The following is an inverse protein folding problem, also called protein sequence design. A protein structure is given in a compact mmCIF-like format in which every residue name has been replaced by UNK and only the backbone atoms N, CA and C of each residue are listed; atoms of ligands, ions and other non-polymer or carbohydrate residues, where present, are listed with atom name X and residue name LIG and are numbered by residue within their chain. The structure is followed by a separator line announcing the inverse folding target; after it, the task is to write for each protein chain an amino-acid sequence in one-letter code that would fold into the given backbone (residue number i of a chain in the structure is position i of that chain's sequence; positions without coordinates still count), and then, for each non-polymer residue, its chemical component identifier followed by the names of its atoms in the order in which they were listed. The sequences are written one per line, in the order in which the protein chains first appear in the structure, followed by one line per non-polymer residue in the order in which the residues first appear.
data_IF_383800314585
#
_entry.id   IF_383800314585
#
_cell.length_a   1.000
_cell.length_b   1.000
_cell.length_c   1.000
_cell.angle_alpha   90.00
_cell.angle_beta   90.00
_cell.angle_gamma   90.00
#
_symmetry.space_group_name_H-M   'P 1'
#
loop_
_entity.id
_entity.type
_entity.pdbx_description
1 polymer ?
#
# COMPACT_ATOMS: atom_id res chain seq x y z
N UNK A 1 -37.64 1.73 -11.89
CA UNK A 1 -37.37 2.13 -10.15
C UNK A 1 -37.16 1.09 -9.58
N UNK A 2 -35.38 2.09 -9.08
CA UNK A 2 -34.75 1.39 -8.84
C UNK A 2 -34.57 1.30 -7.52
N UNK A 3 -35.09 0.33 -6.71
CA UNK A 3 -35.01 0.52 -5.13
C UNK A 3 -33.54 0.73 -4.24
N UNK A 4 -33.68 1.68 -3.93
CA UNK A 4 -32.08 2.05 -3.13
C UNK A 4 -32.96 0.98 -1.62
N UNK A 5 -31.75 0.14 -1.44
CA UNK A 5 -31.35 -0.58 -0.24
C UNK A 5 -31.33 0.45 0.58
N UNK A 6 -32.07 0.67 2.04
CA UNK A 6 -31.17 1.65 2.50
C UNK A 6 -30.46 0.87 3.22
N UNK A 7 -29.14 2.20 2.89
CA UNK A 7 -27.75 1.89 3.66
C UNK A 7 -27.91 1.96 5.05
N UNK A 8 -26.96 0.75 5.37
CA UNK A 8 -27.14 0.11 6.95
C UNK A 8 -26.61 1.49 7.36
N UNK A 9 -27.43 2.26 8.55
CA UNK A 9 -26.66 2.95 9.58
C UNK A 9 -26.34 2.77 9.80
N UNK A 10 -24.73 3.76 10.18
CA UNK A 10 -23.24 3.37 10.63
C UNK A 10 -23.65 3.95 12.29
N UNK A 11 -23.70 3.08 13.01
CA UNK A 11 -22.86 3.20 14.67
C UNK A 11 -22.12 3.48 15.12
N UNK A 12 -22.46 4.24 15.98
CA UNK A 12 -21.17 5.51 16.56
C UNK A 12 -21.39 4.91 18.35
N UNK A 13 -20.52 4.95 19.58
CA UNK A 13 -20.82 5.45 20.76
C UNK A 13 -19.53 6.03 21.36
N UNK A 14 -19.81 6.68 22.22
CA UNK A 14 -18.78 7.69 22.95
C UNK A 14 -19.12 7.74 24.36
N UNK A 15 -18.09 6.93 25.09
CA UNK A 15 -18.05 6.80 26.59
C UNK A 15 -17.06 7.59 27.38
N UNK A 16 -17.72 8.09 28.34
CA UNK A 16 -16.90 10.02 28.95
C UNK A 16 -16.68 8.34 30.69
N UNK A 17 -15.07 8.43 30.86
CA UNK A 17 -14.87 7.61 31.84
C UNK A 17 -14.23 8.95 33.42
N UNK A 18 -15.21 8.80 33.89
CA UNK A 18 -15.45 10.28 34.95
C UNK A 18 -15.56 9.65 36.52
N UNK A 19 -15.29 9.23 37.06
CA UNK A 19 -15.96 9.30 38.25
C UNK A 19 -16.89 10.79 39.11
N UNK A 20 -15.94 11.62 38.79
CA UNK A 20 -16.40 12.85 38.91
C UNK A 20 -17.90 13.52 38.15
N UNK A 21 -18.20 13.04 36.96
CA UNK A 21 -18.87 13.59 36.23
C UNK A 21 -19.97 12.45 36.35
N UNK A 22 -19.70 10.98 36.41
CA UNK A 22 -20.72 9.90 36.88
C UNK A 22 -21.38 10.79 38.25
N UNK A 23 -20.58 11.07 39.26
CA UNK A 23 -21.57 11.31 40.37
C UNK A 23 -22.24 12.62 40.41
N UNK A 24 -22.26 13.31 39.26
CA UNK A 24 -22.68 14.57 39.20
C UNK A 24 -22.26 16.32 39.73
N UNK A 25 -21.21 15.74 40.33
CA UNK A 25 -20.16 16.95 40.60
C UNK A 25 -19.90 18.08 39.66
N UNK A 26 -19.82 17.72 38.18
CA UNK A 26 -19.70 18.43 36.86
C UNK A 26 -20.52 18.04 35.97
N UNK A 27 -20.62 18.95 34.94
CA UNK A 27 -21.21 18.49 33.49
C UNK A 27 -20.03 18.22 32.08
N UNK A 28 -19.81 17.19 32.44
CA UNK A 28 -18.70 16.60 31.34
C UNK A 28 -19.13 17.33 30.05
N UNK A 29 -17.98 17.91 29.56
CA UNK A 29 -17.82 18.99 28.37
C UNK A 29 -17.15 18.01 26.91
N UNK A 30 -16.34 16.89 27.42
CA UNK A 30 -15.20 16.28 26.45
C UNK A 30 -16.44 15.28 25.26
N UNK A 31 -17.23 14.57 25.97
CA UNK A 31 -18.00 13.54 25.12
C UNK A 31 -19.18 14.37 24.40
N UNK A 32 -19.80 15.33 24.51
CA UNK A 32 -20.56 16.11 23.54
C UNK A 32 -19.96 16.67 22.07
N UNK A 33 -18.21 16.67 22.26
CA UNK A 33 -17.59 16.81 21.02
C UNK A 33 -17.27 16.09 20.57
N UNK A 34 -16.93 14.97 21.20
CA UNK A 34 -17.41 13.32 20.46
C UNK A 34 -18.43 13.33 19.98
N UNK A 35 -19.40 13.57 19.95
CA UNK A 35 -20.81 13.03 19.54
C UNK A 35 -20.98 13.90 18.43
N UNK A 36 -20.32 15.37 18.96
CA UNK A 36 -21.04 15.99 17.60
C UNK A 36 -20.46 15.94 16.18
N UNK A 37 -19.24 15.47 16.66
CA UNK A 37 -18.36 14.94 15.60
C UNK A 37 -18.53 14.24 14.47
N UNK A 38 -19.09 12.85 15.78
CA UNK A 38 -19.27 11.42 14.83
C UNK A 38 -21.31 11.96 13.91
N UNK A 39 -21.75 12.64 14.62
CA UNK A 39 -22.81 12.94 14.27
C UNK A 39 -22.88 13.87 12.74
N UNK A 40 -21.85 14.80 12.59
CA UNK A 40 -21.16 15.03 11.01
C UNK A 40 -20.53 14.48 10.08
N UNK A 41 -19.86 13.12 10.67
CA UNK A 41 -19.17 11.92 9.62
C UNK A 41 -20.97 11.29 9.45
N UNK A 42 -22.10 11.47 9.92
CA UNK A 42 -23.19 11.08 9.52
C UNK A 42 -23.49 9.32 10.19
N UNK A 43 -22.74 9.32 11.60
CA UNK A 43 -22.81 8.52 12.54
C UNK A 43 -24.10 8.21 13.39
N UNK A 44 -24.93 6.91 13.49
CA UNK A 44 -26.31 7.27 14.79
C UNK A 44 -25.42 7.08 15.64
N UNK A 45 -25.13 8.41 16.52
CA UNK A 45 -24.23 8.57 17.64
C UNK A 45 -25.11 9.04 18.86
N UNK A 46 -25.90 8.17 20.27
CA UNK A 46 -26.54 8.84 21.24
C UNK A 46 -25.99 10.05 22.18
N UNK A 47 -26.52 10.42 23.47
CA UNK A 47 -25.70 10.90 24.13
C UNK A 47 -24.55 10.01 24.70
N UNK A 48 -23.71 10.94 25.38
CA UNK A 48 -22.25 9.90 25.57
C UNK A 48 -22.71 9.23 26.88
N UNK A 49 -22.04 8.15 26.83
CA UNK A 49 -22.23 7.52 28.45
C UNK A 49 -21.39 7.65 29.20
N UNK A 50 -22.00 8.26 30.44
CA UNK A 50 -20.47 8.41 31.08
C UNK A 50 -20.80 7.95 32.11
N UNK A 51 -19.66 7.07 32.99
CA UNK A 51 -19.53 6.24 33.86
C UNK A 51 -18.64 6.50 34.59
N UNK A 52 -18.18 5.79 36.09
CA UNK A 52 -17.17 6.21 36.78
C UNK A 52 -16.23 5.37 36.13
N UNK A 53 -14.99 5.53 36.71
CA UNK A 53 -13.71 5.28 35.93
C UNK A 53 -13.64 3.80 36.53
N UNK A 54 -13.97 2.91 36.94
CA UNK A 54 -14.31 1.83 38.00
C UNK A 54 -15.09 0.86 36.75
N UNK A 55 -16.00 1.48 36.47
CA UNK A 55 -16.96 1.09 35.57
C UNK A 55 -16.79 0.87 34.43
N UNK A 56 -15.59 0.95 33.78
CA UNK A 56 -15.40 1.41 32.17
C UNK A 56 -15.10 -0.21 31.43
N UNK A 57 -14.55 -0.91 32.27
CA UNK A 57 -14.45 -2.47 31.75
C UNK A 57 -15.59 -3.29 31.67
N UNK A 58 -16.65 -3.29 33.11
CA UNK A 58 -18.19 -3.85 32.65
C UNK A 58 -18.68 -3.44 31.51
N UNK A 59 -18.61 -1.92 31.58
CA UNK A 59 -19.62 -1.02 30.27
C UNK A 59 -18.90 -1.97 29.47
N UNK A 60 -17.70 -1.82 28.50
CA UNK A 60 -17.25 -2.21 27.62
C UNK A 60 -17.58 -3.58 27.54
N UNK A 61 -17.58 -4.47 28.09
CA UNK A 61 -17.86 -5.66 28.06
C UNK A 61 -19.39 -6.02 27.80
N UNK A 62 -20.02 -5.01 28.25
CA UNK A 62 -21.69 -5.16 28.08
C UNK A 62 -21.97 -5.09 26.30
N UNK A 63 -21.25 -3.90 26.84
CA UNK A 63 -21.33 -2.94 24.55
C UNK A 63 -20.73 -4.46 23.64
N UNK A 64 -19.88 -4.79 23.68
CA UNK A 64 -19.04 -6.18 22.66
C UNK A 64 -19.48 -7.31 23.41
N UNK A 65 -20.70 -7.89 24.31
CA UNK A 65 -21.20 -8.99 24.53
C UNK A 65 -22.57 -9.57 23.37
N UNK A 66 -22.81 -8.67 22.82
CA UNK A 66 -23.45 -9.15 21.34
C UNK A 66 -23.20 -8.48 20.33
N UNK A 67 -22.73 -9.57 19.45
CA UNK A 67 -21.63 -9.40 18.23
C UNK A 67 -22.59 -9.63 17.26
N UNK A 68 -23.87 -9.43 17.33
CA UNK A 68 -24.36 -9.04 16.25
C UNK A 68 -25.15 -7.57 15.79
N UNK A 69 -24.64 -7.14 17.28
CA UNK A 69 -24.55 -5.33 17.78
C UNK A 69 -23.97 -4.75 17.68
N UNK A 70 -22.90 -4.80 17.02
CA UNK A 70 -21.51 -4.53 17.76
C UNK A 70 -21.82 -2.67 16.68
N UNK A 71 -21.22 -1.53 17.45
CA UNK A 71 -21.27 -0.31 16.93
C UNK A 71 -19.74 -0.70 16.01
N UNK A 72 -19.80 0.76 14.83
CA UNK A 72 -18.88 0.77 14.39
C UNK A 72 -18.26 1.41 14.49
N UNK A 73 -17.49 2.42 15.49
CA UNK A 73 -16.70 3.31 16.23
C UNK A 73 -17.14 3.24 17.91
N UNK A 74 -16.30 2.96 18.34
CA UNK A 74 -16.44 2.93 20.18
C UNK A 74 -15.22 4.40 20.32
N UNK A 75 -15.27 5.19 20.98
CA UNK A 75 -14.59 6.32 21.67
C UNK A 75 -15.03 6.24 23.06
N UNK A 76 -13.58 6.25 23.54
CA UNK A 76 -13.85 6.88 25.15
C UNK A 76 -13.17 8.09 25.17
N UNK A 77 -13.42 8.86 26.47
CA UNK A 77 -12.99 9.39 26.69
C UNK A 77 -12.45 9.74 28.31
N UNK A 78 -11.38 10.17 28.92
CA UNK A 78 -10.95 9.96 30.18
C UNK A 78 -10.17 8.93 30.74
N UNK A 79 -9.90 8.88 31.48
CA UNK A 79 -8.52 7.37 32.65
C UNK A 79 -7.81 7.20 31.59
N UNK A 80 -7.12 8.00 30.68
CA UNK A 80 -5.86 7.50 30.01
C UNK A 80 -4.41 7.79 30.48
N UNK A 81 -4.51 8.89 31.41
CA UNK A 81 -4.13 9.43 32.39
C UNK A 81 -2.25 7.98 33.18
N UNK A 82 -1.84 8.34 33.88
CA UNK A 82 -0.84 7.74 34.43
C UNK A 82 -1.05 7.42 36.20
N UNK A 83 -2.22 7.69 36.68
CA UNK A 83 -2.66 7.88 38.05
C UNK A 83 -3.39 6.32 38.16
N UNK A 84 -3.48 6.09 39.48
CA UNK A 84 -4.14 4.80 39.70
C UNK A 84 -5.43 4.22 39.47
N UNK A 85 -6.32 5.72 39.13
CA UNK A 85 -7.49 5.73 38.86
C UNK A 85 -8.03 5.59 37.07
N UNK A 86 -6.86 5.64 36.10
CA UNK A 86 -6.81 5.84 34.75
C UNK A 86 -6.98 4.15 34.25
N UNK A 87 -8.10 3.60 34.55
CA UNK A 87 -8.32 2.68 33.88
C UNK A 87 -8.55 2.33 32.37
N UNK A 88 -9.30 3.30 31.53
CA UNK A 88 -9.83 3.34 30.62
C UNK A 88 -8.82 2.34 29.07
N UNK A 89 -7.62 2.61 29.26
CA UNK A 89 -6.45 1.85 28.24
C UNK A 89 -6.48 0.33 28.51
N UNK A 90 -6.10 -0.16 29.61
CA UNK A 90 -5.91 -1.16 30.11
C UNK A 90 -7.81 -2.60 30.22
N UNK A 91 -8.46 -1.24 30.29
CA UNK A 91 -9.54 -2.29 29.41
C UNK A 91 -10.21 -2.64 28.28
N UNK A 92 -9.47 -1.20 27.27
CA UNK A 92 -10.00 -1.09 25.49
C UNK A 92 -8.97 -2.29 25.11
N UNK A 93 -7.56 -2.66 26.44
CA UNK A 93 -6.06 -3.23 25.49
C UNK A 93 -6.68 -4.72 25.02
N UNK A 94 -7.15 -5.30 25.94
CA UNK A 94 -7.91 -7.12 25.34
C UNK A 94 -8.56 -6.92 24.38
N UNK A 95 -9.76 -5.73 23.85
CA UNK A 95 -10.81 -6.05 22.51
C UNK A 95 -10.32 -5.65 21.33
N UNK A 96 -9.00 -5.21 21.43
CA UNK A 96 -8.16 -4.62 20.38
C UNK A 96 -7.28 -6.36 19.71
N UNK A 97 -8.05 -6.52 18.29
CA UNK A 97 -7.33 -7.63 17.67
C UNK A 97 -6.16 -7.32 16.77
N UNK A 98 -6.63 -6.11 16.98
CA UNK A 98 -5.59 -5.27 15.36
C UNK A 98 -5.34 -3.97 15.79
N UNK A 99 -4.10 -3.68 16.60
CA UNK A 99 -3.05 -2.04 16.87
C UNK A 99 -3.41 -1.88 15.64
N UNK A 100 -4.05 -0.15 15.63
CA UNK A 100 -3.22 0.30 14.77
C UNK A 100 -2.35 1.81 15.52
N UNK A 101 -1.31 1.87 15.71
CA UNK A 101 -0.39 2.51 16.44
C UNK A 101 -0.17 3.45 15.53
N UNK A 102 0.00 3.88 14.47
CA UNK A 102 -0.13 4.96 13.69
C UNK A 102 -1.13 6.44 13.79
N UNK A 103 -1.96 5.57 14.55
CA UNK A 103 -3.13 6.85 14.77
C UNK A 103 -3.04 7.14 16.02
N UNK A 104 -2.22 6.53 16.91
CA UNK A 104 -1.69 7.09 18.69
C UNK A 104 -0.70 7.89 18.44
N UNK A 105 0.21 7.60 17.48
CA UNK A 105 1.76 8.49 17.23
C UNK A 105 1.23 9.65 16.34
N UNK A 106 0.39 9.45 15.27
CA UNK A 106 0.11 10.97 14.89
C UNK A 106 -1.01 11.75 15.62
N UNK A 107 -2.10 11.18 16.93
CA UNK A 107 -2.27 11.99 18.14
C UNK A 107 -1.23 12.53 18.77
N UNK A 108 -0.33 12.10 19.62
CA UNK A 108 1.08 11.83 20.24
C UNK A 108 1.35 13.54 19.16
N UNK A 109 2.22 13.56 18.21
CA UNK A 109 2.35 14.22 17.41
C UNK A 109 1.71 15.46 17.64
N UNK A 110 0.59 14.88 16.92
CA UNK A 110 -0.31 16.85 17.29
C UNK A 110 -0.75 17.41 18.18
N UNK A 111 -0.43 16.67 19.69
CA UNK A 111 -0.90 17.22 21.23
C UNK A 111 0.92 17.29 21.40
N UNK A 112 1.58 17.39 21.32
CA UNK A 112 2.96 17.99 21.45
C UNK A 112 3.07 19.20 21.13
N UNK A 113 2.17 20.07 19.69
CA UNK A 113 2.71 21.12 18.96
C UNK A 113 1.28 22.20 20.41
N UNK A 114 0.89 21.81 21.05
CA UNK A 114 -0.18 22.37 22.30
C UNK A 114 0.10 22.49 23.36
N UNK A 115 1.04 20.84 24.10
CA UNK A 115 1.12 20.35 25.28
C UNK A 115 2.39 19.45 25.26
N UNK A 116 3.72 19.58 25.93
CA UNK A 116 4.57 18.73 26.08
C UNK A 116 3.99 17.99 27.09
N UNK A 117 2.96 18.01 27.61
CA UNK A 117 2.75 16.24 28.21
C UNK A 117 1.71 15.31 27.84
N UNK A 118 1.29 16.05 26.23
CA UNK A 118 0.36 15.12 25.99
C UNK A 118 1.10 13.50 25.86
N UNK A 119 2.40 13.23 25.70
CA UNK A 119 3.31 12.16 25.61
C UNK A 119 3.01 11.21 27.34
N UNK A 120 2.11 12.08 28.07
CA UNK A 120 2.05 10.89 29.16
C UNK A 120 0.41 10.46 28.96
N UNK A 121 -0.39 10.85 27.82
CA UNK A 121 -1.23 10.11 27.84
C UNK A 121 -1.08 8.75 26.95
N UNK A 122 -1.79 7.62 27.37
CA UNK A 122 -1.83 6.16 27.17
C UNK A 122 -2.37 5.95 25.98
N UNK A 123 -3.03 7.11 25.39
CA UNK A 123 -3.78 6.47 23.79
C UNK A 123 -3.51 5.55 23.15
N UNK A 124 -5.01 4.94 22.59
CA UNK A 124 -4.46 3.64 21.92
C UNK A 124 -5.46 3.44 20.86
N UNK A 125 -5.49 2.99 19.71
CA UNK A 125 -6.48 2.47 18.89
C UNK A 125 -6.12 1.25 18.21
N UNK A 126 -7.17 0.78 17.87
CA UNK A 126 -6.78 -0.10 16.95
C UNK A 126 -8.81 -0.94 16.57
N UNK A 127 -8.88 -1.78 15.87
CA UNK A 127 -9.84 -2.94 15.61
C UNK A 127 -10.15 -4.36 16.54
N UNK A 128 -11.36 -3.82 16.64
CA UNK A 128 -11.93 -5.74 17.40
C UNK A 128 -12.54 -6.32 16.11
N UNK A 129 -12.73 -7.20 16.16
CA UNK A 129 -13.31 -8.37 15.42
C UNK A 129 -13.70 -8.09 13.93
N UNK A 130 -12.51 -7.29 13.48
CA UNK A 130 -13.04 -6.39 11.91
C UNK A 130 -14.20 -5.85 11.92
N UNK A 131 -14.87 -5.38 12.87
CA UNK A 131 -16.24 -4.53 12.83
C UNK A 131 -15.89 -3.12 13.17
N UNK A 132 -15.52 -3.26 14.05
CA UNK A 132 -15.34 -1.78 15.11
C UNK A 132 -14.07 -1.22 15.30
N UNK A 133 -14.11 -0.23 15.55
CA UNK A 133 -12.89 0.84 15.39
C UNK A 133 -13.36 0.89 17.04
N UNK A 134 -11.97 1.19 17.61
CA UNK A 134 -11.87 1.47 18.81
C UNK A 134 -10.92 2.69 18.88
N UNK A 135 -10.88 3.82 19.59
CA UNK A 135 -9.84 4.63 20.21
C UNK A 135 -10.08 5.41 21.70
N UNK A 136 -9.33 5.48 22.36
CA UNK A 136 -8.91 5.52 23.96
C UNK A 136 -8.44 7.49 23.91
N UNK A 137 -9.09 8.59 23.92
CA UNK A 137 -8.49 9.67 24.27
C UNK A 137 -8.69 10.19 25.52
N UNK A 138 -7.54 11.46 25.98
CA UNK A 138 -7.72 11.96 26.83
C UNK A 138 -9.23 12.57 27.52
N UNK A 139 -9.56 12.91 28.87
CA UNK A 139 -10.73 13.51 29.11
C UNK A 139 -10.52 14.79 29.20
N UNK A 140 -9.47 15.56 28.23
CA UNK A 140 -9.63 16.94 28.17
C UNK A 140 -10.39 17.33 26.66
N UNK A 141 -11.26 18.65 26.82
CA UNK A 141 -11.12 19.17 25.18
C UNK A 141 -10.23 19.38 24.56
N UNK A 142 -9.16 19.72 24.53
CA UNK A 142 -8.13 19.84 23.76
C UNK A 142 -7.77 18.69 23.32
N UNK A 143 -7.44 17.45 23.97
CA UNK A 143 -7.31 15.96 23.45
C UNK A 143 -8.38 15.40 22.67
N UNK A 144 -9.31 16.15 23.10
CA UNK A 144 -10.82 15.43 22.27
C UNK A 144 -10.29 15.81 20.75
N UNK A 145 -10.29 17.38 20.77
CA UNK A 145 -10.02 18.25 19.36
C UNK A 145 -8.59 17.36 18.50
N UNK A 146 -7.83 16.90 19.60
CA UNK A 146 -6.80 16.74 18.70
C UNK A 146 -6.77 14.78 18.55
N UNK A 147 -8.02 14.35 18.77
CA UNK A 147 -8.48 13.28 18.66
C UNK A 147 -9.15 13.27 17.51
N UNK A 148 -10.25 13.94 17.12
CA UNK A 148 -11.09 14.31 16.07
C UNK A 148 -9.88 14.79 14.89
N UNK A 149 -9.15 16.14 14.99
CA UNK A 149 -8.29 16.06 13.64
C UNK A 149 -7.58 14.90 13.37
N UNK A 150 -7.26 13.83 13.98
CA UNK A 150 -6.65 12.77 13.26
C UNK A 150 -7.50 12.24 12.69
N UNK A 151 -8.68 11.80 13.29
CA UNK A 151 -9.69 10.94 12.61
C UNK A 151 -10.72 11.39 11.53
N UNK A 152 -10.54 12.66 11.46
CA UNK A 152 -11.49 13.62 10.89
C UNK A 152 -11.51 13.04 9.33
N UNK A 153 -9.78 12.71 8.66
CA UNK A 153 -9.52 12.48 7.49
C UNK A 153 -9.46 10.74 7.29
N UNK A 154 -9.75 10.32 8.20
CA UNK A 154 -9.79 8.53 8.12
C UNK A 154 -11.18 7.75 8.29
N UNK A 155 -11.76 8.24 9.34
CA UNK A 155 -12.95 7.91 9.88
C UNK A 155 -14.07 7.15 8.99
N UNK A 156 -14.21 7.56 7.53
CA UNK A 156 -14.97 7.14 7.33
C UNK A 156 -14.17 5.88 5.97
N UNK A 157 -13.31 6.06 6.18
CA UNK A 157 -12.44 5.40 5.15
C UNK A 157 -11.90 4.16 6.10
N UNK A 158 -11.57 4.08 7.29
CA UNK A 158 -11.79 3.03 8.10
C UNK A 158 -13.18 2.29 7.95
N UNK A 159 -14.21 2.57 8.40
CA UNK A 159 -15.57 1.79 8.24
C UNK A 159 -15.61 1.42 6.94
N UNK A 160 -15.49 1.98 5.82
CA UNK A 160 -15.70 1.67 4.98
C UNK A 160 -14.66 -0.29 4.57
N UNK A 161 -13.79 0.28 4.94
CA UNK A 161 -12.69 -0.83 4.44
C UNK A 161 -13.29 -2.23 5.97
N UNK A 162 -14.03 -1.87 6.67
CA UNK A 162 -14.68 -2.72 7.61
C UNK A 162 -15.75 -3.21 7.48
N UNK A 163 -16.87 -2.61 6.48
CA UNK A 163 -18.12 -2.94 6.16
C UNK A 163 -18.02 -4.02 4.32
N UNK A 164 -16.81 -3.47 4.29
CA UNK A 164 -16.43 -4.58 2.92
C UNK A 164 -15.98 -5.80 3.23
N UNK A 165 -16.04 -6.71 4.43
CA UNK A 165 -15.62 -7.77 4.83
C UNK A 165 -16.97 -8.97 5.04
N UNK A 166 -17.92 -8.14 5.43
CA UNK A 166 -19.00 -8.85 5.88
C UNK A 166 -19.61 -9.45 4.73
N UNK A 167 -18.94 -9.08 3.48
CA UNK A 167 -20.16 -9.74 2.26
C UNK A 167 -18.78 -10.86 2.02
N UNK A 168 -19.11 -12.45 1.68
CA UNK A 168 -18.70 -13.66 1.99
C UNK A 168 -18.06 -13.53 0.23
N UNK A 169 -16.94 -13.20 -0.39
CA UNK A 169 -15.97 -13.55 -1.44
C UNK A 169 -14.64 -14.08 -1.07
N UNK A 170 -14.40 -14.93 -1.98
CA UNK A 170 -13.06 -15.87 -1.63
C UNK A 170 -11.95 -14.90 -2.22
N UNK A 171 -11.09 -15.51 -1.30
CA UNK A 171 -9.67 -14.48 -1.14
C UNK A 171 -9.05 -14.62 -2.49
N UNK A 172 -8.68 -13.64 -3.15
CA UNK A 172 -7.45 -13.50 -3.94
C UNK A 172 -7.13 -12.62 -3.29
N UNK A 173 -5.82 -11.78 -3.32
CA UNK A 173 -5.15 -10.88 -3.03
C UNK A 173 -4.64 -10.06 -3.72
N UNK A 174 -6.12 -8.60 -3.93
CA UNK A 174 -5.84 -7.65 -5.17
C UNK A 174 -5.69 -6.45 -4.22
N UNK A 175 -4.75 -5.88 -4.27
CA UNK A 175 -3.94 -4.89 -3.53
C UNK A 175 -4.94 -3.51 -4.74
N UNK A 176 -6.05 -3.48 -4.41
CA UNK A 176 -6.84 -2.50 -5.60
C UNK A 176 -6.89 -1.01 -4.85
N UNK A 177 -5.85 -0.68 -5.95
CA UNK A 177 -5.41 0.86 -6.38
C UNK A 177 -6.57 1.49 -7.40
N UNK A 178 -8.07 1.57 -6.23
CA UNK A 178 -8.82 2.06 -7.27
C UNK A 178 -8.63 3.43 -7.64
N UNK A 179 -7.68 3.77 -8.90
CA UNK A 179 -8.11 4.84 -9.48
C UNK A 179 -9.03 4.39 -10.91
N UNK A 180 -9.99 5.80 -11.03
CA UNK A 180 -10.98 5.53 -12.44
C UNK A 180 -10.16 4.82 -13.43
N UNK A 181 -10.75 3.67 -13.88
CA UNK A 181 -10.33 3.24 -15.37
C UNK A 181 -9.74 4.24 -16.07
N UNK A 182 -8.58 4.33 -16.73
CA UNK A 182 -7.65 4.86 -17.29
C UNK A 182 -8.88 5.21 -18.98
N UNK A 183 -8.92 6.44 -19.31
CA UNK A 183 -9.42 7.01 -20.34
C UNK A 183 -9.22 6.46 -21.88
N UNK A 184 -10.14 5.90 -22.77
CA UNK A 184 -9.78 5.09 -24.10
C UNK A 184 -8.67 5.52 -24.55
N UNK A 185 -8.55 6.91 -24.58
CA UNK A 185 -7.00 7.22 -25.28
C UNK A 185 -5.76 6.70 -24.88
N UNK A 186 -5.78 6.33 -23.69
CA UNK A 186 -5.16 5.81 -22.93
C UNK A 186 -4.95 4.21 -23.61
N UNK A 187 -5.91 3.87 -23.35
CA UNK A 187 -6.16 2.56 -23.97
C UNK A 187 -5.41 2.23 -25.23
N UNK A 188 -5.81 3.01 -26.42
CA UNK A 188 -5.24 2.91 -27.36
C UNK A 188 -3.94 3.37 -27.60
N UNK A 189 -3.15 3.82 -26.90
CA UNK A 189 -1.89 3.65 -26.82
C UNK A 189 -0.75 2.52 -26.47
N UNK A 190 -1.38 1.53 -25.30
CA UNK A 190 -0.98 0.72 -24.46
C UNK A 190 -0.91 -0.67 -25.14
N UNK A 191 -0.33 -1.32 -24.60
CA UNK A 191 -0.69 -3.20 -25.35
C UNK A 191 0.31 -3.03 -26.77
N UNK A 192 1.41 -2.36 -27.06
CA UNK A 192 2.18 -2.57 -28.22
C UNK A 192 3.78 -2.85 -27.77
N UNK A 193 3.91 -3.57 -29.01
CA UNK A 193 5.60 -3.41 -28.93
C UNK A 193 6.09 -2.15 -29.95
N UNK A 194 6.97 -1.47 -29.60
CA UNK A 194 7.57 -0.44 -30.00
C UNK A 194 8.69 -1.16 -30.94
N UNK A 195 9.68 -2.24 -30.89
CA UNK A 195 10.24 -2.44 -30.99
C UNK A 195 10.96 -3.86 -30.53
N UNK A 196 11.58 -4.98 -31.06
CA UNK A 196 12.02 -6.32 -30.20
C UNK A 196 13.21 -6.48 -31.52
N UNK A 197 14.12 -6.63 -31.33
CA UNK A 197 15.24 -6.61 -31.78
C UNK A 197 16.68 -7.33 -31.02
N UNK A 198 18.01 -8.25 -32.31
CA UNK A 198 19.44 -8.34 -31.85
C UNK A 198 19.71 -6.82 -32.74
N UNK A 199 21.36 -7.16 -32.14
CA UNK A 199 21.99 -6.27 -32.85
C UNK A 199 23.13 -6.52 -32.39
N UNK A 200 24.21 -6.08 -33.17
CA UNK A 200 25.83 -6.33 -32.96
C UNK A 200 26.22 -4.60 -32.31
N UNK A 201 25.79 -3.16 -32.33
CA UNK A 201 25.80 -2.00 -32.40
C UNK A 201 25.32 -2.01 -30.43
N UNK A 202 26.19 -0.92 -30.35
CA UNK A 202 25.65 -0.71 -29.05
C UNK A 202 24.22 0.27 -28.56
N UNK A 203 23.38 -0.62 -27.47
CA UNK A 203 21.94 -0.38 -27.37
C UNK A 203 21.77 0.84 -26.56
N UNK A 204 22.70 1.35 -25.79
CA UNK A 204 22.78 2.69 -25.04
C UNK A 204 22.05 3.46 -25.87
N UNK A 205 22.28 4.23 -26.95
CA UNK A 205 21.76 5.50 -27.37
C UNK A 205 20.98 4.85 -28.74
N UNK A 206 20.60 3.22 -28.65
CA UNK A 206 19.04 3.13 -28.85
C UNK A 206 18.30 3.19 -28.11
N UNK A 207 18.67 2.26 -26.71
CA UNK A 207 17.09 3.05 -25.81
C UNK A 207 17.76 4.29 -25.47
N UNK A 208 17.98 5.22 -25.56
CA UNK A 208 17.65 6.78 -25.02
C UNK A 208 16.74 7.17 -25.96
N UNK A 209 16.64 6.62 -27.58
CA UNK A 209 15.95 7.43 -28.17
C UNK A 209 14.79 6.27 -28.15
N UNK A 210 14.86 4.91 -27.98
CA UNK A 210 13.28 4.35 -27.57
C UNK A 210 12.60 4.69 -26.35
N UNK A 211 13.29 5.48 -25.40
CA UNK A 211 12.76 6.24 -23.70
C UNK A 211 11.63 6.99 -24.31
N UNK A 212 11.89 7.70 -25.32
CA UNK A 212 11.40 8.79 -25.89
C UNK A 212 10.29 8.85 -26.70
N UNK A 213 10.49 7.19 -27.47
CA UNK A 213 8.93 6.86 -28.29
C UNK A 213 8.00 6.35 -27.33
N UNK A 214 8.87 5.31 -26.44
CA UNK A 214 7.73 4.19 -25.52
C UNK A 214 7.12 5.48 -24.45
N UNK A 215 7.60 6.31 -24.15
CA UNK A 215 7.11 7.26 -23.20
C UNK A 215 5.76 7.85 -23.92
N UNK A 216 4.95 8.57 -23.73
CA UNK A 216 3.80 9.28 -24.47
C UNK A 216 3.52 10.45 -23.36
N UNK A 217 2.76 11.12 -23.52
CA UNK A 217 1.75 12.02 -22.00
C UNK A 217 1.22 11.14 -21.48
N UNK A 218 0.26 10.33 -22.12
CA UNK A 218 -0.49 9.13 -21.21
C UNK A 218 0.28 8.47 -20.33
N UNK A 219 1.97 8.71 -20.60
CA UNK A 219 2.60 7.05 -19.68
C UNK A 219 2.77 8.06 -18.10
N UNK A 220 2.85 7.17 -17.18
CA UNK A 220 2.42 8.32 -15.97
C UNK A 220 4.26 7.24 -15.36
N UNK A 221 4.70 6.18 -15.89
CA UNK A 221 5.70 5.23 -15.87
C UNK A 221 6.79 5.14 -16.73
N UNK A 222 7.52 5.12 -16.86
CA UNK A 222 8.75 4.64 -17.61
C UNK A 222 9.78 3.58 -16.84
N UNK A 223 10.07 2.09 -17.01
CA UNK A 223 10.97 1.42 -16.09
C UNK A 223 11.67 1.19 -17.05
N UNK A 224 13.15 1.14 -17.09
CA UNK A 224 14.45 0.38 -17.86
C UNK A 224 14.93 -0.68 -16.88
N UNK A 225 14.72 -1.94 -17.72
CA UNK A 225 15.95 -3.08 -17.14
C UNK A 225 17.44 -3.11 -18.32
N UNK A 226 18.05 -3.13 -17.68
CA UNK A 226 19.38 -3.08 -17.67
C UNK A 226 20.47 -4.38 -17.63
N UNK A 227 20.28 -5.04 -18.53
CA UNK A 227 21.35 -6.47 -18.18
C UNK A 227 22.87 -5.70 -18.62
N UNK A 228 23.94 -5.74 -17.57
CA UNK A 228 25.12 -4.61 -17.62
C UNK A 228 25.81 -5.48 -17.09
N UNK A 229 27.04 -5.91 -18.03
CA UNK A 229 28.23 -6.94 -17.96
C UNK A 229 29.03 -6.23 -16.56
N UNK A 230 29.16 -7.44 -15.85
CA UNK A 230 29.85 -7.30 -14.40
C UNK A 230 31.53 -7.95 -14.21
N UNK A 231 31.73 -7.49 -13.54
CA UNK A 231 33.53 -7.49 -13.61
C UNK A 231 33.40 -9.28 -13.02
N UNK A 232 32.93 -9.73 -12.58
CA UNK A 232 33.09 -11.02 -12.03
C UNK A 232 31.59 -12.15 -11.84
N UNK A 233 31.80 -13.35 -12.65
CA UNK A 233 30.58 -14.22 -12.17
C UNK A 233 31.55 -15.95 -12.04
N UNK A 234 30.64 -16.38 -10.93
CA UNK A 234 31.19 -17.60 -10.18
C UNK A 234 31.66 -17.42 -8.82
N UNK A 235 31.93 -16.04 -8.55
CA UNK A 235 33.24 -15.92 -8.18
C UNK A 235 35.03 -15.38 -8.21
N UNK A 236 35.23 -15.83 -9.73
CA UNK A 236 36.00 -15.26 -10.48
C UNK A 236 35.67 -14.14 -11.12
N UNK A 237 37.01 -13.55 -11.83
CA UNK A 237 37.25 -12.00 -12.28
C UNK A 237 37.13 -12.32 -13.48
N UNK A 238 36.27 -11.23 -14.41
CA UNK A 238 35.99 -11.65 -15.98
C UNK A 238 36.38 -10.05 -16.23
N UNK A 239 36.87 -10.45 -17.32
CA UNK A 239 37.63 -9.13 -18.22
C UNK A 239 36.60 -8.63 -19.24
N UNK A 240 36.13 -9.19 -20.47
CA UNK A 240 35.10 -9.09 -21.39
C UNK A 240 34.33 -10.28 -21.59
N UNK A 241 33.27 -10.49 -21.71
CA UNK A 241 32.05 -11.37 -22.74
C UNK A 241 31.90 -10.97 -23.84
N UNK A 242 31.42 -12.00 -24.50
CA UNK A 242 31.00 -12.23 -25.85
C UNK A 242 29.80 -12.74 -25.95
N UNK A 243 29.09 -12.26 -26.79
CA UNK A 243 27.56 -12.87 -26.95
C UNK A 243 27.53 -13.51 -28.32
N UNK A 244 27.08 -14.77 -28.47
CA UNK A 244 26.50 -15.10 -29.89
C UNK A 244 25.01 -15.40 -29.82
N UNK A 245 24.29 -15.11 -31.03
CA UNK A 245 22.80 -15.23 -31.10
C UNK A 245 22.56 -16.92 -32.18
N UNK A 246 22.36 -17.58 -32.09
CA UNK A 246 21.50 -18.57 -33.70
C UNK A 246 20.60 -17.41 -34.48
N UNK A 247 21.11 -18.46 -35.34
CA UNK A 247 20.04 -17.32 -36.39
C UNK A 247 18.87 -17.23 -36.33
N UNK A 248 17.91 -17.89 -35.81
CA UNK A 248 16.30 -18.10 -35.06
C UNK A 248 16.27 -17.12 -33.67
N UNK A 249 17.57 -16.15 -32.92
CA UNK A 249 17.19 -15.70 -32.04
C UNK A 249 16.65 -14.26 -31.67
N UNK A 250 17.24 -13.42 -33.43
CA UNK A 250 16.30 -12.26 -33.54
C UNK A 250 14.52 -12.38 -33.52
N UNK A 251 13.93 -14.19 -34.80
CA UNK A 251 12.85 -13.89 -34.79
C UNK A 251 12.07 -14.20 -33.37
N UNK A 252 12.94 -15.07 -32.51
CA UNK A 252 12.53 -15.97 -31.31
C UNK A 252 12.60 -14.90 -30.49
N UNK A 253 13.21 -13.71 -30.41
CA UNK A 253 13.11 -12.64 -29.43
C UNK A 253 12.06 -11.23 -29.33
N UNK A 254 11.63 -11.73 -31.50
CA UNK A 254 10.50 -10.79 -31.66
C UNK A 254 9.18 -11.47 -31.26
N UNK A 255 9.13 -13.15 -31.21
CA UNK A 255 7.69 -13.63 -30.69
C UNK A 255 7.97 -13.84 -29.47
N UNK A 256 9.08 -14.20 -28.18
CA UNK A 256 9.18 -13.46 -27.25
C UNK A 256 7.71 -12.63 -26.29
N UNK A 257 8.82 -11.45 -26.81
CA UNK A 257 8.48 -10.44 -26.94
C UNK A 257 6.91 -9.80 -27.16
N UNK A 258 6.77 -10.21 -27.82
CA UNK A 258 5.36 -9.65 -28.70
C UNK A 258 4.18 -10.68 -27.69
N UNK A 259 4.22 -12.15 -27.63
CA UNK A 259 3.77 -12.87 -26.89
C UNK A 259 3.33 -12.23 -24.99
N UNK A 260 4.74 -12.17 -24.95
CA UNK A 260 4.99 -11.31 -23.12
C UNK A 260 3.75 -10.29 -23.37
N UNK A 261 3.98 -9.41 -23.84
CA UNK A 261 3.47 -8.40 -24.46
C UNK A 261 1.57 -8.09 -24.63
N UNK A 262 0.87 -9.42 -25.01
CA UNK A 262 0.19 -10.13 -24.68
C UNK A 262 -1.03 -10.13 -23.30
N UNK A 263 0.14 -10.30 -22.55
CA UNK A 263 -0.08 -10.58 -21.07
C UNK A 263 -0.32 -9.33 -20.42
N UNK A 264 0.15 -8.46 -20.76
CA UNK A 264 0.30 -7.18 -20.13
C UNK A 264 0.37 -6.34 -21.13
N UNK A 265 -1.08 -6.13 -21.14
CA UNK A 265 -1.65 -4.95 -22.47
C UNK A 265 -1.87 -3.78 -21.78
N UNK A 266 -1.84 -3.24 -20.49
CA UNK A 266 -1.40 -2.28 -19.97
C UNK A 266 0.04 -1.27 -20.21
N UNK A 267 0.91 -2.36 -21.07
CA UNK A 267 2.14 -1.52 -21.01
C UNK A 267 2.57 -1.56 -22.69
N UNK A 268 3.52 -0.65 -22.84
CA UNK A 268 4.13 -0.34 -24.30
C UNK A 268 6.09 -1.08 -23.99
N UNK A 269 5.91 -1.91 -24.73
CA UNK A 269 7.76 -2.13 -24.49
C UNK A 269 8.50 -2.35 -25.76
N UNK A 270 9.76 -1.84 -25.25
CA UNK A 270 10.83 -1.58 -26.26
C UNK A 270 11.79 -2.84 -25.83
N UNK A 271 12.48 -3.67 -26.43
CA UNK A 271 13.73 -4.55 -25.95
C UNK A 271 14.30 -5.04 -26.99
N UNK A 272 15.82 -4.42 -26.66
CA UNK A 272 16.90 -5.38 -27.75
C UNK A 272 18.26 -5.51 -26.87
N UNK A 273 19.21 -6.28 -27.51
CA UNK A 273 19.85 -7.66 -27.19
C UNK A 273 21.07 -7.38 -27.88
N UNK A 274 22.15 -7.13 -27.65
CA UNK A 274 23.31 -6.73 -28.41
C UNK A 274 24.60 -7.96 -27.95
N UNK A 275 25.09 -8.56 -29.58
CA UNK A 275 25.76 -9.44 -29.36
C UNK A 275 27.35 -9.30 -30.33
N UNK A 276 28.47 -9.94 -30.09
CA UNK A 276 29.72 -9.26 -30.12
C UNK A 276 30.63 -9.28 -29.08
N UNK A 277 31.17 -8.61 -28.77
CA UNK A 277 31.93 -8.55 -27.38
C UNK A 277 31.69 -7.48 -27.13
N UNK A 278 31.76 -7.52 -25.91
CA UNK A 278 31.16 -6.55 -24.61
C UNK A 278 32.46 -6.29 -23.45
N UNK A 279 32.42 -4.71 -23.14
CA UNK A 279 33.50 -5.09 -22.16
C UNK A 279 32.39 -4.43 -20.89
N UNK A 280 33.03 -4.78 -19.70
CA UNK A 280 32.96 -4.65 -18.20
C UNK A 280 31.48 -2.83 -18.14
N UNK A 281 30.63 -2.85 -18.01
CA UNK A 281 30.01 -1.77 -17.40
C UNK A 281 29.05 -1.78 -18.37
N UNK A 282 29.53 -2.17 -19.73
CA UNK A 282 28.43 -2.46 -21.22
C UNK A 282 26.91 -3.14 -21.11
N UNK A 283 25.77 -2.75 -21.71
CA UNK A 283 25.03 -3.71 -21.59
C UNK A 283 24.62 -4.26 -22.29
N UNK A 284 24.41 -5.48 -22.48
CA UNK A 284 24.04 -6.54 -23.31
C UNK A 284 22.42 -6.76 -23.34
N UNK A 285 21.45 -6.31 -22.54
CA UNK A 285 20.39 -6.53 -23.09
C UNK A 285 19.39 -5.30 -22.54
N UNK A 286 18.87 -4.63 -23.27
CA UNK A 286 17.79 -3.62 -22.48
C UNK A 286 16.42 -3.65 -23.10
N UNK A 287 15.40 -3.40 -21.43
CA UNK A 287 13.74 -3.73 -22.07
C UNK A 287 13.07 -2.29 -21.03
N UNK A 288 12.59 -1.63 -22.04
CA UNK A 288 11.92 -0.32 -21.59
C UNK A 288 10.60 -0.88 -22.07
N UNK A 289 9.83 -0.22 -20.58
CA UNK A 289 8.20 -0.65 -20.43
C UNK A 289 8.10 0.95 -19.98
N UNK A 290 7.04 0.97 -21.04
CA UNK A 290 5.94 2.51 -20.30
C UNK A 290 4.58 1.79 -19.80
N UNK A 291 3.53 2.56 -19.18
CA UNK A 291 2.42 2.63 -18.58
C UNK A 291 1.80 3.54 -17.82
N UNK A 292 0.42 3.68 -18.17
CA UNK A 292 -0.29 4.69 -17.15
C UNK A 292 0.16 4.67 -15.60
N UNK A 293 0.10 3.78 -15.38
CA UNK A 293 0.22 3.10 -13.94
C UNK A 293 1.87 2.52 -13.58
N UNK A 294 2.96 2.53 -12.46
CA UNK A 294 4.40 2.38 -12.14
C UNK A 294 3.81 0.74 -12.49
N UNK A 295 2.98 0.23 -11.66
CA UNK A 295 3.01 -1.25 -11.17
C UNK A 295 2.74 -2.35 -12.97
N UNK A 296 2.43 -1.65 -13.63
CA UNK A 296 1.39 -2.43 -14.76
C UNK A 296 3.25 -2.01 -15.82
N UNK A 297 3.79 -0.43 -15.49
CA UNK A 297 5.60 -1.01 -16.39
C UNK A 297 6.39 -1.50 -15.58
N UNK A 298 6.13 -1.76 -14.15
CA UNK A 298 7.48 -2.78 -13.52
C UNK A 298 6.99 -4.31 -14.14
N UNK A 299 6.16 -4.66 -14.05
CA UNK A 299 5.51 -6.21 -14.39
C UNK A 299 5.81 -6.51 -15.66
N UNK A 300 5.74 -5.20 -16.90
CA UNK A 300 5.67 -5.82 -18.04
C UNK A 300 7.45 -6.14 -18.38
N UNK A 301 8.58 -4.90 -17.26
CA UNK A 301 9.72 -4.84 -17.49
C UNK A 301 10.09 -6.29 -17.15
N UNK A 302 9.71 -6.52 -16.37
CA UNK A 302 10.16 -8.12 -15.33
C UNK A 302 9.79 -9.28 -16.41
N UNK A 303 8.86 -9.05 -16.52
CA UNK A 303 7.97 -10.16 -17.56
C UNK A 303 9.02 -10.52 -18.77
N UNK A 304 9.07 -9.63 -19.34
CA UNK A 304 9.80 -9.14 -20.85
C UNK A 304 11.36 -9.69 -20.57
N UNK A 305 11.81 -9.46 -19.43
CA UNK A 305 13.20 -9.44 -19.14
C UNK A 305 13.36 -11.20 -18.53
N UNK A 306 12.70 -11.57 -17.99
CA UNK A 306 12.77 -13.00 -17.87
C UNK A 306 12.46 -14.16 -18.57
N UNK A 307 11.33 -13.58 -19.44
CA UNK A 307 11.03 -14.34 -20.79
C UNK A 307 12.06 -14.25 -21.86
N UNK A 308 12.87 -13.05 -22.25
CA UNK A 308 13.65 -13.35 -23.12
C UNK A 308 14.83 -14.30 -22.95
N UNK A 309 15.35 -14.54 -21.50
CA UNK A 309 16.70 -14.72 -20.87
C UNK A 309 16.09 -16.31 -20.64
N UNK A 310 14.95 -17.01 -20.48
CA UNK A 310 14.48 -17.86 -20.59
C UNK A 310 14.41 -18.66 -22.07
N UNK A 311 13.75 -17.96 -22.81
CA UNK A 311 13.50 -18.75 -24.61
C UNK A 311 14.56 -18.06 -25.69
N UNK A 312 15.06 -17.12 -25.40
CA UNK A 312 16.26 -16.43 -26.96
C UNK A 312 17.30 -17.25 -26.66
N UNK A 313 17.84 -17.84 -27.63
CA UNK A 313 18.88 -19.15 -27.92
C UNK A 313 20.30 -18.23 -28.10
N UNK A 314 20.58 -17.62 -26.84
CA UNK A 314 21.74 -16.74 -27.14
C UNK A 314 23.23 -17.81 -25.70
N UNK A 315 24.09 -17.38 -26.32
CA UNK A 315 25.22 -17.73 -25.46
C UNK A 315 26.01 -16.60 -25.41
N UNK A 316 26.79 -16.91 -24.28
CA UNK A 316 27.41 -15.58 -23.68
C UNK A 316 29.14 -16.82 -23.38
N UNK A 317 29.82 -16.29 -23.71
CA UNK A 317 31.94 -16.87 -23.38
C UNK A 317 32.18 -15.98 -22.78
N UNK A 318 32.46 -16.60 -21.67
CA UNK A 318 33.41 -15.54 -20.89
C UNK A 318 34.82 -15.65 -20.65
N UNK A 319 35.50 -14.94 -21.28
CA UNK A 319 37.06 -14.88 -21.09
C UNK A 319 37.27 -14.55 -19.26
N UNK A 320 37.67 -15.35 -18.52
CA UNK A 320 38.26 -15.36 -17.48
C UNK A 320 39.92 -14.75 -17.32
N UNK A 321 40.45 -14.20 -16.14
CA UNK A 321 41.70 -13.22 -15.92
C UNK A 321 42.51 -14.38 -16.22
N UNK A 322 42.64 -15.64 -16.04
CA UNK A 322 43.76 -16.62 -16.61
C UNK A 322 43.99 -17.05 -17.32
N UNK A 323 42.86 -16.64 -18.70
CA UNK A 323 43.28 -16.46 -19.80
C UNK A 323 42.05 -18.09 -20.12
N UNK A 324 41.46 -19.12 -19.04
CA UNK A 324 40.30 -19.46 -19.62
C UNK A 324 38.65 -18.96 -20.45
N UNK A 325 38.20 -20.08 -20.82
CA UNK A 325 36.96 -19.79 -21.42
C UNK A 325 35.92 -20.74 -21.39
N UNK A 326 34.98 -20.02 -20.76
CA UNK A 326 33.35 -20.58 -20.03
C UNK A 326 32.64 -20.28 -21.12
N UNK A 327 31.50 -20.87 -21.41
CA UNK A 327 30.65 -20.91 -22.04
C UNK A 327 29.33 -21.43 -20.85
N UNK A 328 27.90 -20.61 -20.92
CA UNK A 328 26.89 -20.89 -21.00
C UNK A 328 25.94 -19.82 -21.57
N UNK A 329 24.86 -21.01 -21.66
CA UNK A 329 23.56 -20.82 -21.91
C UNK A 329 22.47 -21.64 -22.58
N UNK A 330 21.64 -20.95 -23.11
CA UNK A 330 20.16 -22.19 -23.06
C UNK A 330 20.43 -22.85 -24.59
#
# INVERSE_FOLDING_TARGET
MVLHTPSQQRRALVIVASTRAAAGLYTDTSGPILVEWLRHHSFDTPEPLIVADSDIDSTLKAIFADVNSLPDVVLTTGGTGITSDDYTVDAITPLIDKPLPGISQAFWHRGLRNSDTAILSRCIAGIHQNSTFIMALPGSNGGCKDGIAVLDTVIDHITELLNRKTSPAPHSHQCCSHSAPDPDYVKAQVGKVIDAFITEEAIEPLAAQAREIVRTNAMGAVVSFDGIVRDHDGGERVDNLTYSAHPTSDSVLKDVVAQTSTQHPDARVWAAHRVGQLDVGEAAFIVIAAAAHRQAAFRAASAVADEVKARVPLWKEQKMADGSTQWVGI
#
